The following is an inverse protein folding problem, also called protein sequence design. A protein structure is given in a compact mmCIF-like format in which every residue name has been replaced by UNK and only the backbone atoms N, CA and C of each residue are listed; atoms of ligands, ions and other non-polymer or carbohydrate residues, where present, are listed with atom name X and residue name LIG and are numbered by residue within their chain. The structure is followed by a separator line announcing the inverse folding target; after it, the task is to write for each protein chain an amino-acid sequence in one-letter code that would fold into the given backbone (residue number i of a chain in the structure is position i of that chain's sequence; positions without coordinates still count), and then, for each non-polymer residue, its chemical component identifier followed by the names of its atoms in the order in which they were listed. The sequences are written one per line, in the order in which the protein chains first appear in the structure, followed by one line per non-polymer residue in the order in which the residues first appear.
data_IF_343367931758
#
_entry.id   IF_343367931758
#
_cell.length_a   1.000
_cell.length_b   1.000
_cell.length_c   1.000
_cell.angle_alpha   90.00
_cell.angle_beta   90.00
_cell.angle_gamma   90.00
#
_symmetry.space_group_name_H-M   'P 1'
#
loop_
_entity.id
_entity.type
_entity.pdbx_description
1 polymer ?
#
# COMPACT_ATOMS: atom_id res chain seq x y z
N UNK A 1 -26.74 8.45 13.14
CA UNK A 1 -25.96 7.97 12.90
C UNK A 1 -25.83 7.61 11.68
N UNK A 2 -26.92 7.12 10.84
CA UNK A 2 -26.99 6.29 9.38
C UNK A 2 -26.27 7.56 8.30
N UNK A 3 -26.60 9.23 8.55
CA UNK A 3 -25.96 9.97 7.39
C UNK A 3 -24.91 10.74 7.82
N UNK A 4 -23.82 9.75 9.20
CA UNK A 4 -22.91 10.54 9.43
C UNK A 4 -22.24 9.58 8.36
N UNK A 5 -22.59 7.81 8.53
CA UNK A 5 -21.72 6.79 7.79
C UNK A 5 -22.09 7.58 6.33
N UNK A 6 -23.44 7.65 5.74
CA UNK A 6 -23.37 7.79 4.53
C UNK A 6 -22.35 9.01 3.86
N UNK A 7 -21.97 9.84 4.70
CA UNK A 7 -21.02 10.49 4.36
C UNK A 7 -19.62 10.11 4.52
N UNK A 8 -19.55 9.10 5.05
CA UNK A 8 -18.13 8.61 5.19
C UNK A 8 -17.90 7.76 4.24
N UNK A 9 -18.82 7.37 3.28
CA UNK A 9 -19.07 6.54 2.55
C UNK A 9 -19.63 6.61 0.57
N UNK A 10 -20.24 7.70 0.75
CA UNK A 10 -20.80 7.91 -0.23
C UNK A 10 -19.80 9.86 -0.36
N UNK A 11 -18.69 10.04 -0.26
CA UNK A 11 -17.84 10.15 -0.88
C UNK A 11 -16.84 9.98 -1.92
N UNK A 12 -17.16 9.05 -2.34
CA UNK A 12 -16.69 7.81 -3.27
C UNK A 12 -15.34 8.57 -4.09
N UNK A 13 -15.28 9.53 -4.52
CA UNK A 13 -14.43 10.60 -5.31
C UNK A 13 -13.41 11.27 -3.82
N UNK A 14 -14.03 11.79 -2.93
CA UNK A 14 -12.98 12.62 -1.64
C UNK A 14 -12.56 11.47 -0.67
N UNK A 15 -12.65 9.94 -0.76
CA UNK A 15 -12.36 9.07 0.20
C UNK A 15 -10.81 8.63 -0.60
N UNK A 16 -10.82 8.20 -1.88
CA UNK A 16 -9.90 7.69 -2.81
C UNK A 16 -8.99 8.68 -2.84
N UNK A 17 -9.56 10.26 -2.95
CA UNK A 17 -8.87 11.39 -3.26
C UNK A 17 -8.01 11.89 -1.49
N UNK A 18 -8.46 11.36 -0.24
CA UNK A 18 -8.13 11.70 0.32
C UNK A 18 -6.78 10.43 0.73
N UNK A 19 -7.03 9.62 0.86
CA UNK A 19 -6.20 8.47 0.33
C UNK A 19 -4.33 8.91 -0.02
N UNK A 20 -5.08 8.86 -1.52
CA UNK A 20 -3.94 9.77 -2.55
C UNK A 20 -3.12 11.23 -2.17
N UNK A 21 -3.96 11.78 -1.12
CA UNK A 21 -2.93 13.13 -0.39
C UNK A 21 -2.30 12.64 0.69
N UNK A 22 -2.74 11.72 1.32
CA UNK A 22 -2.11 11.22 2.24
C UNK A 22 -0.64 10.03 2.26
N UNK A 23 -0.89 9.47 0.96
CA UNK A 23 0.04 8.99 -0.08
C UNK A 23 1.35 9.30 -0.19
N UNK A 24 1.24 10.74 -0.93
CA UNK A 24 1.56 11.63 -1.05
C UNK A 24 2.32 12.24 0.20
N UNK A 25 1.47 13.16 1.12
CA UNK A 25 2.35 13.78 2.39
C UNK A 25 3.21 12.78 2.94
N UNK A 26 3.09 11.25 2.96
CA UNK A 26 3.99 10.84 3.60
C UNK A 26 4.90 10.51 2.21
N UNK A 27 5.08 10.58 1.14
CA UNK A 27 5.96 10.17 0.13
C UNK A 27 6.84 11.73 0.50
N UNK A 28 6.32 12.35 0.78
CA UNK A 28 6.90 13.75 0.69
C UNK A 28 7.85 14.11 2.26
N UNK A 29 7.39 13.69 3.16
CA UNK A 29 7.66 13.60 4.40
C UNK A 29 8.90 12.31 4.12
N UNK A 30 9.11 11.33 3.60
CA UNK A 30 9.88 10.50 3.78
C UNK A 30 11.18 10.84 2.97
N UNK A 31 10.80 11.76 1.27
CA UNK A 31 12.02 11.74 0.59
C UNK A 31 12.53 13.33 1.56
N UNK A 32 11.58 14.14 1.82
CA UNK A 32 12.37 15.17 2.77
C UNK A 32 13.74 14.89 4.31
N UNK A 33 12.73 13.35 4.96
CA UNK A 33 13.77 12.85 6.05
C UNK A 33 14.96 12.15 4.68
N UNK A 34 15.29 11.50 4.08
CA UNK A 34 16.26 11.15 2.55
C UNK A 34 16.66 12.31 2.30
N UNK A 35 16.51 13.41 2.52
CA UNK A 35 17.46 14.84 1.72
C UNK A 35 18.25 15.22 2.56
N UNK A 36 17.24 15.42 3.74
CA UNK A 36 18.02 16.50 4.71
C UNK A 36 18.29 15.15 6.41
N UNK A 37 17.94 14.71 6.70
CA UNK A 37 18.25 13.45 7.26
C UNK A 37 20.07 12.51 6.96
N UNK A 38 20.29 12.78 5.92
CA UNK A 38 21.76 12.06 5.27
C UNK A 38 22.35 12.42 4.34
N UNK A 39 23.69 12.22 4.70
CA UNK A 39 23.94 13.11 3.13
C UNK A 39 24.60 12.52 2.09
N UNK A 40 23.60 11.09 2.46
CA UNK A 40 23.90 10.35 0.53
C UNK A 40 22.55 9.74 0.59
N UNK A 41 21.71 10.33 0.23
CA UNK A 41 20.09 9.66 -0.20
C UNK A 41 20.15 8.40 -0.99
N UNK A 42 21.12 8.46 -2.12
CA UNK A 42 20.88 7.15 -3.04
C UNK A 42 21.85 6.23 -2.43
N UNK A 43 22.70 5.77 -1.25
CA UNK A 43 23.13 4.83 -0.84
C UNK A 43 21.71 3.85 0.06
N UNK A 44 21.11 4.85 0.91
CA UNK A 44 19.90 4.31 1.55
C UNK A 44 19.11 3.85 0.72
N UNK A 45 18.33 4.22 -0.53
CA UNK A 45 17.57 3.75 -1.24
C UNK A 45 18.13 2.54 -1.67
N UNK A 46 19.49 2.24 -2.11
CA UNK A 46 20.00 1.00 -2.88
C UNK A 46 19.86 0.29 -1.23
N UNK A 47 20.37 0.30 -0.41
CA UNK A 47 20.09 -0.55 0.59
C UNK A 47 18.93 -1.29 0.93
N UNK A 48 17.76 -0.11 0.92
CA UNK A 48 16.36 -0.44 1.66
C UNK A 48 15.53 -1.36 0.74
N UNK A 49 16.14 -1.72 -0.50
CA UNK A 49 15.64 -3.15 -1.19
C UNK A 49 16.40 -3.95 -0.91
N UNK A 50 16.30 -5.12 -0.25
CA UNK A 50 17.15 -6.16 0.17
C UNK A 50 15.68 -7.40 0.10
N UNK A 51 16.22 -8.68 0.14
CA UNK A 51 14.87 -9.73 0.70
C UNK A 51 14.09 -9.79 1.87
N UNK A 52 14.90 -8.59 2.33
CA UNK A 52 13.65 -8.66 4.18
C UNK A 52 12.71 -7.60 3.73
N UNK A 53 13.19 -7.03 2.76
CA UNK A 53 11.74 -5.53 2.47
C UNK A 53 10.74 -6.42 1.61
N UNK A 54 11.40 -7.47 0.30
CA UNK A 54 10.60 -8.14 -0.61
C UNK A 54 9.39 -8.96 0.79
N UNK A 55 10.46 -9.66 1.69
CA UNK A 55 9.58 -10.70 2.43
C UNK A 55 8.88 -10.15 3.74
N UNK A 56 8.75 -8.59 3.76
CA UNK A 56 7.70 -7.49 4.86
C UNK A 56 6.91 -7.87 3.92
N UNK A 57 7.03 -7.61 2.20
CA UNK A 57 5.82 -7.06 1.88
C UNK A 57 4.97 -8.33 1.30
N UNK A 58 5.22 -8.96 1.24
CA UNK A 58 4.78 -10.45 0.69
C UNK A 58 3.94 -11.00 2.26
N UNK A 59 4.33 -10.80 3.26
CA UNK A 59 4.02 -10.97 4.56
C UNK A 59 2.57 -10.15 4.19
N UNK A 60 2.90 -8.84 4.32
CA UNK A 60 1.74 -8.21 4.27
C UNK A 60 0.56 -8.30 3.22
N UNK A 61 0.86 -8.60 2.19
CA UNK A 61 0.03 -8.92 0.78
C UNK A 61 -0.67 -10.30 1.70
N UNK A 62 -0.01 -11.26 1.84
CA UNK A 62 -0.47 -12.67 3.14
C UNK A 62 -1.77 -11.65 4.05
N UNK A 63 -1.48 -11.11 5.01
CA UNK A 63 -2.31 -10.55 5.60
C UNK A 63 -3.28 -9.64 5.00
N UNK A 64 -3.42 -9.08 4.01
CA UNK A 64 -4.82 -8.48 2.63
C UNK A 64 -5.80 -10.16 2.57
N UNK A 65 -5.10 -10.68 1.71
CA UNK A 65 -5.68 -11.80 1.03
C UNK A 65 -6.21 -12.91 2.25
N UNK A 66 -5.97 -12.98 3.78
CA UNK A 66 -6.25 -13.30 4.95
C UNK A 66 -7.69 -12.57 5.26
N UNK A 67 -7.44 -11.42 5.19
CA UNK A 67 -8.67 -10.27 5.75
C UNK A 67 -9.55 -10.66 4.13
N UNK A 68 -9.31 -10.16 3.28
CA UNK A 68 -10.52 -10.63 2.02
C UNK A 68 -11.14 -11.98 2.53
N UNK A 69 -10.45 -12.91 2.88
CA UNK A 69 -11.12 -14.44 3.00
C UNK A 69 -11.66 -13.96 4.12
N UNK A 70 -11.48 -13.72 5.45
CA UNK A 70 -12.43 -13.43 6.31
C UNK A 70 -13.63 -12.44 6.01
N UNK A 71 -13.44 -11.64 5.23
CA UNK A 71 -15.05 -10.82 4.51
C UNK A 71 -15.79 -11.68 3.99
N UNK A 72 -15.03 -12.74 3.01
CA UNK A 72 -16.07 -13.34 1.96
C UNK A 72 -16.69 -14.64 3.18
N UNK A 73 -15.65 -15.50 3.97
CA UNK A 73 -16.54 -16.28 5.22
C UNK A 73 -17.80 -15.70 6.32
N UNK A 74 -17.27 -14.33 6.40
CA UNK A 74 -18.68 -13.49 7.17
C UNK A 74 -19.95 -13.32 6.42
N UNK A 75 -19.96 -13.74 4.98
CA UNK A 75 -21.27 -13.22 3.82
C UNK A 75 -22.48 -13.20 4.44
N UNK A 76 -22.87 -14.38 5.37
CA UNK A 76 -24.27 -14.22 6.31
C UNK A 76 -24.32 -13.52 7.24
N UNK A 77 -23.71 -12.74 8.06
CA UNK A 77 -23.66 -11.44 8.27
C UNK A 77 -24.42 -10.49 8.36
N UNK A 78 -24.95 -10.07 9.63
CA UNK A 78 -25.95 -9.00 9.60
C UNK A 78 -25.77 -7.70 9.05
N UNK A 79 -24.44 -7.24 9.48
CA UNK A 79 -23.52 -6.09 9.32
C UNK A 79 -23.10 -5.63 8.05
N UNK A 80 -22.63 -7.16 7.41
CA UNK A 80 -22.44 -7.10 6.04
C UNK A 80 -23.41 -6.89 5.04
N UNK A 81 -24.96 -7.70 5.47
CA UNK A 81 -25.67 -7.49 4.74
C UNK A 81 -26.71 -5.82 5.06
N UNK A 82 -26.13 -5.27 5.88
CA UNK A 82 -26.49 -4.06 5.99
C UNK A 82 -25.45 -3.22 4.81
N UNK A 83 -24.27 -3.42 4.76
CA UNK A 83 -23.57 -2.78 3.45
C UNK A 83 -23.87 -3.35 2.71
N UNK A 84 -24.25 -4.13 1.92
CA UNK A 84 -24.44 -4.22 0.73
C UNK A 84 -26.11 -3.59 -0.04
N UNK A 85 -27.13 -3.72 1.52
CA UNK A 85 -28.09 -2.99 1.22
C UNK A 85 -27.87 -1.45 0.89
N UNK A 86 -26.65 -0.83 0.67
CA UNK A 86 -26.56 0.56 0.96
C UNK A 86 -25.19 0.17 -0.73
N UNK A 87 -25.08 -0.68 -1.22
CA UNK A 87 -23.79 -0.72 -2.24
C UNK A 87 -22.81 -0.59 -1.85
N UNK A 88 -22.21 -0.50 -0.23
CA UNK A 88 -20.83 -0.18 0.14
C UNK A 88 -20.34 -1.10 0.12
N UNK A 89 -20.57 -2.55 -0.02
CA UNK A 89 -19.81 -3.64 0.23
C UNK A 89 -18.50 -3.16 -0.56
N UNK A 90 -19.31 -3.13 -1.82
CA UNK A 90 -18.38 -2.63 -3.39
C UNK A 90 -17.17 -2.08 -2.84
N UNK A 91 -17.16 -1.01 -2.20
CA UNK A 91 -16.12 0.06 -1.95
C UNK A 91 -14.99 -1.29 -0.63
N UNK A 92 -15.48 -1.45 -0.27
CA UNK A 92 -14.39 -2.24 1.39
C UNK A 92 -13.84 -3.29 -0.04
N UNK A 93 -14.11 -4.07 -0.85
CA UNK A 93 -13.43 -4.92 -1.66
C UNK A 93 -12.73 -4.17 -2.55
N UNK A 94 -12.89 -3.23 -3.05
CA UNK A 94 -11.89 -2.06 -3.70
C UNK A 94 -10.74 -1.76 -3.13
N UNK A 95 -10.89 -1.52 -2.10
CA UNK A 95 -9.78 -1.26 -0.93
C UNK A 95 -8.89 -2.04 -0.62
N UNK A 96 -9.10 -3.61 0.01
CA UNK A 96 -8.14 -4.52 -0.11
C UNK A 96 -7.89 -5.20 -1.57
N UNK A 97 -8.71 -4.85 -2.78
CA UNK A 97 -8.12 -5.57 -4.15
C UNK A 97 -6.71 -4.58 -4.32
N UNK A 98 -6.91 -3.16 -3.94
CA UNK A 98 -6.33 -2.22 -4.36
C UNK A 98 -5.07 -2.22 -3.39
N UNK A 99 -4.99 -2.46 -2.02
CA UNK A 99 -3.87 -2.55 -1.47
C UNK A 99 -3.02 -4.26 -1.56
N UNK A 100 -3.59 -5.20 -1.94
CA UNK A 100 -3.03 -6.70 -2.79
C UNK A 100 -2.26 -6.20 -4.01
N UNK A 101 -3.22 -5.40 -4.89
CA UNK A 101 -2.30 -4.66 -6.46
C UNK A 101 -1.11 -4.01 -6.19
N UNK A 102 -1.26 -2.97 -4.72
CA UNK A 102 0.06 -2.19 -4.60
C UNK A 102 1.23 -3.42 -4.35
N UNK A 103 0.83 -4.19 -3.14
CA UNK A 103 2.13 -5.04 -2.51
C UNK A 103 2.42 -6.01 -3.63
N UNK A 104 1.79 -6.16 -4.94
CA UNK A 104 2.28 -7.28 -5.43
C UNK A 104 3.10 -6.11 -6.64
N UNK A 105 2.79 -5.22 -7.77
CA UNK A 105 3.58 -4.53 -8.03
C UNK A 105 4.29 -3.92 -7.49
N UNK A 106 4.53 -3.66 -6.26
CA UNK A 106 6.09 -3.30 -4.99
C UNK A 106 7.06 -4.44 -5.28
N UNK A 107 6.47 -5.86 -5.11
CA UNK A 107 7.07 -7.13 -5.18
C UNK A 107 7.61 -7.43 -6.39
N UNK A 108 7.50 -7.18 -7.33
CA UNK A 108 7.73 -7.28 -8.59
C UNK A 108 8.64 -6.28 -9.19
N UNK A 109 8.77 -5.07 -8.52
CA UNK A 109 10.00 -3.64 -9.34
C UNK A 109 10.64 -4.37 -8.28
N UNK A 110 10.37 -4.43 -7.25
CA UNK A 110 11.94 -4.96 -6.13
C UNK A 110 12.37 -6.44 -6.69
N UNK A 111 11.84 -7.27 -6.79
CA UNK A 111 12.58 -8.59 -7.60
C UNK A 111 12.90 -7.75 -9.12
N UNK A 112 12.52 -6.82 -9.85
CA UNK A 112 13.29 -6.63 -10.81
C UNK A 112 14.58 -5.41 -10.68
N UNK A 113 14.63 -4.63 -9.44
CA UNK A 113 15.60 -3.81 -9.15
C UNK A 113 16.25 -5.11 -8.74
N UNK A 114 16.31 -5.82 -8.24
CA UNK A 114 17.47 -6.68 -7.06
C UNK A 114 18.49 -7.91 -8.48
N UNK A 115 17.40 -8.40 -9.59
CA UNK A 115 17.78 -9.06 -10.09
C UNK A 115 18.48 -8.44 -11.40
N UNK A 116 18.05 -7.44 -12.41
CA UNK A 116 18.55 -6.71 -13.07
C UNK A 116 19.60 -5.65 -12.85
N UNK A 117 19.34 -5.21 -11.86
CA UNK A 117 20.28 -4.08 -11.75
C UNK A 117 21.25 -4.94 -10.31
N UNK A 118 22.25 -5.48 -10.20
CA UNK A 118 22.91 -5.97 -9.33
C UNK A 118 23.94 -5.20 -8.97
N UNK A 119 23.76 -4.66 -7.74
CA UNK A 119 25.24 -3.83 -7.01
C UNK A 119 26.23 -4.05 -7.07
N UNK A 120 26.76 -3.73 -8.55
CA UNK A 120 28.60 -3.57 -8.48
C UNK A 120 28.90 -2.55 -8.52
N UNK A 121 30.38 -2.09 -7.50
CA UNK A 121 30.87 -0.76 -7.49
C UNK A 121 31.06 -0.14 -9.00
N UNK A 122 31.55 -0.36 -10.07
CA UNK A 122 31.31 0.40 -11.42
C UNK A 122 30.51 0.43 -11.94
N UNK A 123 29.43 0.50 -11.62
CA UNK A 123 27.79 0.54 -12.92
C UNK A 123 27.77 1.83 -13.28
N UNK A 124 27.94 1.71 -14.94
CA UNK A 124 27.69 2.91 -15.55
C UNK A 124 26.68 3.99 -15.28
N UNK A 125 26.89 4.92 -15.30
CA UNK A 125 25.75 5.84 -14.69
C UNK A 125 24.30 5.94 -15.54
N UNK A 126 24.05 5.30 -16.25
CA UNK A 126 22.92 5.36 -16.74
C UNK A 126 22.30 4.04 -16.05
N UNK A 127 22.66 2.93 -15.62
CA UNK A 127 22.13 1.73 -15.43
C UNK A 127 21.67 1.90 -13.70
N UNK A 128 22.65 2.72 -13.03
CA UNK A 128 22.41 3.70 -11.61
C UNK A 128 21.07 4.28 -11.83
N UNK A 129 20.86 5.52 -12.72
CA UNK A 129 19.90 6.04 -12.95
C UNK A 129 18.64 4.76 -13.22
N UNK A 130 18.82 4.00 -13.97
CA UNK A 130 17.94 3.25 -14.14
C UNK A 130 16.85 2.22 -12.84
N UNK A 131 18.31 2.15 -12.20
CA UNK A 131 18.11 1.22 -10.71
C UNK A 131 16.97 2.22 -9.71
N UNK A 132 17.70 3.47 -9.60
CA UNK A 132 17.07 4.12 -8.56
C UNK A 132 16.02 4.83 -9.04
N UNK A 133 15.46 4.68 -10.52
CA UNK A 133 14.27 4.81 -10.99
C UNK A 133 13.31 3.85 -10.41
N UNK A 134 13.70 2.80 -10.36
CA UNK A 134 12.83 1.59 -9.82
C UNK A 134 12.76 1.24 -8.75
N UNK A 135 13.82 1.44 -8.06
CA UNK A 135 13.64 1.72 -6.40
C UNK A 135 12.86 2.80 -6.09
N UNK A 136 13.00 4.37 -6.15
CA UNK A 136 11.90 5.35 -6.13
C UNK A 136 10.28 4.57 -6.40
N UNK A 137 9.97 3.78 -7.41
CA UNK A 137 8.80 3.56 -8.00
C UNK A 137 8.27 2.09 -7.14
N UNK A 138 9.18 1.26 -6.39
CA UNK A 138 8.57 0.30 -5.47
C UNK A 138 8.50 1.16 -3.85
N UNK A 139 9.29 1.58 -3.64
CA UNK A 139 9.32 2.66 -2.52
C UNK A 139 7.46 2.81 -2.42
N UNK A 140 7.52 3.78 -3.71
CA UNK A 140 6.34 4.46 -3.84
C UNK A 140 4.76 3.58 -3.33
N UNK A 141 4.61 2.53 -4.19
CA UNK A 141 4.22 1.71 -4.38
C UNK A 141 3.56 0.83 -3.53
N UNK A 142 4.78 0.17 -2.52
CA UNK A 142 4.68 0.13 -1.46
C UNK A 142 4.09 1.12 0.21
N UNK A 143 4.16 1.73 -0.08
CA UNK A 143 4.15 2.91 0.74
C UNK A 143 2.57 3.55 0.76
N UNK A 144 1.92 3.54 -0.95
CA UNK A 144 0.51 3.45 -1.12
C UNK A 144 -0.22 1.74 -0.45
N UNK A 145 -0.32 0.86 -0.52
CA UNK A 145 -0.01 -0.28 -0.43
C UNK A 145 -0.65 -0.44 0.96
N UNK A 146 0.74 0.40 2.19
CA UNK A 146 0.58 0.48 3.61
C UNK A 146 -0.65 1.62 3.80
N UNK A 147 -1.32 2.40 2.80
CA UNK A 147 -1.93 3.28 3.05
C UNK A 147 -3.38 2.63 3.21
N UNK A 148 -3.52 1.72 2.21
CA UNK A 148 -4.49 0.89 2.08
C UNK A 148 -4.83 -0.19 2.88
N UNK A 149 -3.74 -0.96 3.51
CA UNK A 149 -3.78 -1.78 4.54
C UNK A 149 -4.34 -1.27 6.16
N UNK A 150 -3.69 0.40 6.33
CA UNK A 150 -4.26 1.23 7.45
C UNK A 150 -5.45 1.06 7.34
N UNK A 151 -6.52 1.40 6.14
CA UNK A 151 -7.88 1.75 6.07
C UNK A 151 -8.25 0.60 5.54
N UNK A 152 -7.89 -0.61 6.24
CA UNK A 152 -8.50 -2.40 5.90
C UNK A 152 -8.66 -2.68 7.15
N UNK A 153 -7.82 -2.54 8.16
CA UNK A 153 -7.57 -2.63 9.04
C UNK A 153 -8.64 -1.89 10.14
N UNK A 154 -8.79 -0.19 9.65
CA UNK A 154 -9.61 0.59 10.34
C UNK A 154 -11.03 -0.12 10.55
N UNK A 155 -11.11 -0.64 8.49
CA UNK A 155 -12.66 -1.54 8.53
C UNK A 155 -12.71 -2.45 9.19
N UNK A 156 -12.17 -3.61 9.29
CA UNK A 156 -11.93 -4.80 10.09
C UNK A 156 -12.25 -4.35 11.59
N UNK A 157 -11.41 -3.49 12.23
CA UNK A 157 -12.10 -2.98 13.98
C UNK A 157 -13.16 -2.40 13.49
N UNK A 158 -13.46 -1.79 12.98
CA UNK A 158 -15.17 -1.60 12.88
C UNK A 158 -16.40 -2.61 12.82
N UNK A 159 -16.09 -3.44 11.63
CA UNK A 159 -16.58 -4.42 11.95
C UNK A 159 -16.95 -5.54 12.71
N UNK A 160 -15.83 -5.96 13.30
CA UNK A 160 -15.59 -6.60 14.54
C UNK A 160 -15.94 -6.25 15.88
N UNK A 161 -16.49 -4.42 16.07
CA UNK A 161 -16.72 -3.75 17.14
C UNK A 161 -18.06 -3.49 17.56
N UNK A 162 -18.71 -4.37 18.72
CA UNK A 162 -20.17 -4.95 19.29
C UNK A 162 -21.04 -3.33 19.40
#
# INVERSE_FOLDING_TARGET
MFKKINRLIYGDHSYYITHILIGIIIMACIWLLLRFGFNQPTDIVLHLISNDTVGLSASLLGFQLAGVSILISLDGNKKLRLLREIESDTMIYKIFISSITMFLISIVLMLISMNLFPVEPNIAGKLLCGKLFVDYCSIITFSFGMVFLFSSIRFLKWFCSK
#
